data_IF_394167094411
#
_entry.id   IF_394167094411
#
_cell.length_a   1.000
_cell.length_b   1.000
_cell.length_c   1.000
_cell.angle_alpha   90.00
_cell.angle_beta   90.00
_cell.angle_gamma   90.00
#
_symmetry.space_group_name_H-M   'P 1'
#
loop_
_entity.id
_entity.type
_entity.pdbx_description
1 polymer ?
#
# COMPACT_ATOMS: atom_id res chain seq x y z
N UNK A 1 27.97 -21.22 -23.63
CA UNK A 1 27.82 -20.90 -22.68
C UNK A 1 27.18 -19.69 -22.03
N UNK A 2 25.94 -19.86 -21.66
CA UNK A 2 25.45 -18.36 -21.46
C UNK A 2 26.38 -18.52 -19.79
N UNK A 3 26.60 -17.73 -19.29
CA UNK A 3 27.12 -17.12 -18.01
C UNK A 3 25.94 -17.56 -16.81
N UNK A 4 26.16 -18.19 -15.80
CA UNK A 4 25.12 -18.18 -14.85
C UNK A 4 25.40 -16.88 -14.39
N UNK A 5 23.89 -16.11 -14.49
CA UNK A 5 23.93 -14.71 -13.46
C UNK A 5 23.98 -15.52 -12.08
N UNK A 6 24.70 -14.32 -11.15
CA UNK A 6 24.21 -14.86 -9.79
C UNK A 6 23.99 -13.13 -9.32
N UNK A 7 22.44 -13.15 -8.16
CA UNK A 7 22.26 -12.26 -7.57
C UNK A 7 22.82 -12.46 -6.04
N UNK A 8 22.55 -11.50 -5.38
CA UNK A 8 22.80 -11.48 -4.16
C UNK A 8 21.52 -11.59 -3.04
N UNK A 9 20.32 -11.27 -3.93
CA UNK A 9 19.25 -11.16 -2.96
C UNK A 9 18.01 -11.38 -4.36
N UNK A 10 17.15 -12.66 -4.58
CA UNK A 10 16.22 -12.47 -5.02
C UNK A 10 14.73 -13.02 -4.52
N UNK A 11 13.70 -11.92 -5.19
CA UNK A 11 12.50 -11.01 -4.34
C UNK A 11 11.34 -11.84 -5.60
N UNK A 12 10.91 -12.65 -5.05
CA UNK A 12 9.43 -13.07 -5.98
C UNK A 12 8.40 -12.28 -5.64
N UNK A 13 7.56 -11.57 -6.78
CA UNK A 13 6.45 -11.10 -6.60
C UNK A 13 6.82 -9.48 -6.55
N UNK A 14 6.47 -8.55 -7.71
CA UNK A 14 6.87 -6.67 -7.42
C UNK A 14 5.64 -6.21 -6.67
N UNK A 15 5.09 -7.00 -5.92
CA UNK A 15 3.43 -6.64 -4.87
C UNK A 15 4.52 -5.48 -4.35
N UNK A 16 3.21 -4.94 -3.08
CA UNK A 16 3.80 -3.91 -1.89
C UNK A 16 4.92 -3.95 -1.56
N UNK A 17 5.24 -5.09 -1.15
CA UNK A 17 6.47 -5.63 -0.19
C UNK A 17 7.55 -5.58 -1.27
N UNK A 18 7.84 -6.05 -2.05
CA UNK A 18 8.45 -6.25 -3.11
C UNK A 18 9.15 -5.79 -3.89
N UNK A 19 8.45 -3.97 -3.96
CA UNK A 19 8.64 -3.10 -4.81
C UNK A 19 9.29 -2.11 -3.99
N UNK A 20 9.29 -2.23 -2.31
CA UNK A 20 10.10 -2.05 -1.31
C UNK A 20 11.55 -2.24 -0.87
N UNK A 21 11.73 -4.13 -1.00
CA UNK A 21 12.58 -4.63 -0.95
C UNK A 21 13.34 -4.38 -2.00
N UNK A 22 12.90 -4.24 -3.53
CA UNK A 22 14.10 -3.89 -4.36
C UNK A 22 14.67 -2.52 -4.70
N UNK A 23 13.64 -1.47 -4.07
CA UNK A 23 14.13 -0.42 -3.88
C UNK A 23 15.54 -0.52 -2.94
N UNK A 24 14.68 -0.94 -1.36
CA UNK A 24 15.90 -0.60 -0.58
C UNK A 24 17.52 -1.66 -0.69
N UNK A 25 17.50 -2.56 -1.22
CA UNK A 25 18.26 -3.59 -1.17
C UNK A 25 18.83 -3.42 -2.11
N UNK A 26 18.89 -2.80 -3.74
CA UNK A 26 19.80 -2.15 -4.49
C UNK A 26 20.05 -0.78 -4.06
N UNK A 27 20.06 0.01 -3.23
CA UNK A 27 20.58 1.26 -2.78
C UNK A 27 22.10 1.12 -3.00
N UNK A 28 23.04 -0.08 -1.88
CA UNK A 28 24.17 -0.31 -2.39
C UNK A 28 24.52 -1.04 -4.07
N UNK A 29 25.12 -0.31 -4.64
CA UNK A 29 25.39 -0.69 -6.00
C UNK A 29 26.19 -1.81 -6.18
N UNK A 30 27.25 -2.67 -5.04
CA UNK A 30 27.81 -3.92 -5.01
C UNK A 30 26.40 -4.76 -5.24
N UNK A 31 25.38 -4.54 -4.26
CA UNK A 31 24.67 -5.76 -4.36
C UNK A 31 23.59 -5.87 -5.72
N UNK A 32 23.57 -7.13 -5.77
CA UNK A 32 22.67 -7.49 -7.10
C UNK A 32 21.64 -8.07 -6.44
N UNK A 33 20.74 -7.23 -7.06
CA UNK A 33 19.02 -7.43 -6.69
C UNK A 33 18.21 -8.48 -8.10
N UNK A 34 17.72 -9.53 -7.91
CA UNK A 34 16.60 -9.69 -8.99
C UNK A 34 15.31 -9.67 -8.25
N UNK A 35 14.47 -8.89 -9.41
CA UNK A 35 13.11 -8.77 -8.83
C UNK A 35 12.30 -10.03 -9.80
N UNK A 36 11.33 -10.79 -9.19
CA UNK A 36 11.21 -11.42 -10.12
C UNK A 36 9.10 -11.37 -10.06
N UNK A 37 8.48 -11.34 -11.17
CA UNK A 37 7.31 -10.99 -11.09
C UNK A 37 6.44 -11.34 -12.34
N UNK A 38 5.07 -12.20 -12.17
CA UNK A 38 4.28 -12.90 -13.02
C UNK A 38 3.47 -12.43 -13.76
N UNK A 39 2.92 -11.15 -13.32
CA UNK A 39 2.40 -9.96 -13.80
C UNK A 39 2.95 -8.69 -14.94
N UNK A 40 2.04 -8.17 -15.73
CA UNK A 40 2.61 -7.04 -16.70
C UNK A 40 3.47 -5.92 -15.81
N UNK A 41 4.21 -5.06 -16.40
CA UNK A 41 4.28 -3.88 -15.62
C UNK A 41 2.93 -2.92 -15.70
N UNK A 42 2.71 -2.33 -14.54
CA UNK A 42 1.36 -1.52 -14.52
C UNK A 42 1.28 0.05 -15.88
N UNK A 43 1.60 -0.64 -16.79
CA UNK A 43 1.29 0.82 -17.96
C UNK A 43 -0.01 1.46 -17.96
N UNK A 44 -1.02 0.52 -17.84
CA UNK A 44 -2.60 0.28 -18.02
C UNK A 44 -3.09 2.19 -17.60
N UNK A 45 -3.49 3.03 -18.49
CA UNK A 45 -4.33 3.90 -17.74
C UNK A 45 -5.19 3.53 -16.87
N UNK A 46 -6.32 2.17 -16.27
CA UNK A 46 -6.97 2.36 -15.45
C UNK A 46 -6.47 1.71 -14.21
N UNK A 47 -4.94 1.66 -14.29
CA UNK A 47 -3.88 1.33 -13.04
C UNK A 47 -3.98 2.94 -12.32
N UNK A 48 -3.73 3.77 -13.03
CA UNK A 48 -3.10 5.15 -13.05
C UNK A 48 -4.29 5.96 -12.89
N UNK A 49 -5.51 5.94 -12.96
CA UNK A 49 -7.05 6.33 -13.23
C UNK A 49 -7.42 5.84 -11.88
N UNK A 50 -7.54 6.98 -10.81
CA UNK A 50 -8.58 6.14 -9.40
C UNK A 50 -10.13 5.61 -9.64
N UNK A 51 -10.51 6.10 -10.49
CA UNK A 51 -11.86 5.31 -10.91
C UNK A 51 -11.88 4.18 -11.62
N UNK A 52 -10.46 3.86 -12.29
CA UNK A 52 -10.44 2.19 -13.20
C UNK A 52 -10.46 0.98 -12.38
N UNK A 53 -10.75 1.69 -10.56
CA UNK A 53 -10.66 0.89 -9.67
C UNK A 53 -11.89 -0.47 -9.84
N UNK A 54 -12.78 -0.05 -10.04
CA UNK A 54 -14.26 -0.97 -10.66
C UNK A 54 -13.62 -1.91 -11.71
N UNK A 55 -13.01 -1.73 -12.78
CA UNK A 55 -12.80 -2.43 -13.96
C UNK A 55 -11.61 -3.41 -13.50
N UNK A 56 -10.55 -3.22 -12.65
CA UNK A 56 -9.36 -3.69 -12.30
C UNK A 56 -9.34 -5.06 -11.20
N UNK A 57 -10.32 -4.72 -10.69
CA UNK A 57 -11.28 -5.73 -9.83
C UNK A 57 -11.87 -7.10 -9.96
N UNK A 58 -12.15 -6.63 -11.51
CA UNK A 58 -12.89 -8.21 -12.31
C UNK A 58 -12.10 -9.21 -12.21
N UNK A 59 -12.73 -10.15 -12.66
CA UNK A 59 -11.99 -11.98 -11.93
C UNK A 59 -10.89 -11.77 -13.40
N UNK A 60 -12.08 -11.83 -14.61
CA UNK A 60 -10.73 -11.61 -15.53
C UNK A 60 -9.81 -10.78 -16.25
N UNK A 61 -9.75 -9.90 -15.18
CA UNK A 61 -8.79 -8.78 -15.89
C UNK A 61 -7.83 -9.16 -15.48
N UNK A 62 -6.31 -8.93 -16.44
CA UNK A 62 -4.99 -9.17 -16.53
C UNK A 62 -4.09 -8.69 -15.41
N UNK A 63 -4.76 -8.04 -14.82
CA UNK A 63 -4.11 -7.24 -13.72
C UNK A 63 -4.39 -8.03 -12.42
N UNK A 64 -5.12 -9.09 -12.57
CA UNK A 64 -6.12 -9.54 -11.22
C UNK A 64 -5.55 -11.12 -11.10
N UNK A 65 -5.58 -11.73 -10.10
CA UNK A 65 -5.48 -12.78 -10.09
C UNK A 65 -6.86 -13.82 -10.44
N UNK A 66 -7.68 -13.29 -10.08
CA UNK A 66 -9.20 -13.74 -9.71
C UNK A 66 -9.53 -14.81 -8.94
N UNK A 67 -8.61 -14.51 -7.53
CA UNK A 67 -9.19 -15.44 -6.50
C UNK A 67 -10.38 -15.86 -5.89
N UNK A 68 -10.70 -17.00 -5.98
CA UNK A 68 -11.98 -17.38 -4.66
C UNK A 68 -11.81 -18.29 -3.22
N UNK A 69 -11.80 -17.39 -2.43
CA UNK A 69 -11.81 -18.88 -0.87
C UNK A 69 -12.45 -19.74 -1.25
N UNK A 70 -11.94 -21.14 0.02
CA UNK A 70 -12.80 -22.08 -0.15
C UNK A 70 -13.83 -22.08 0.10
N UNK A 71 -15.34 -23.01 0.71
CA UNK A 71 -16.22 -22.81 1.49
C UNK A 71 -15.89 -22.64 2.52
N UNK A 72 -16.38 -20.97 3.43
CA UNK A 72 -16.59 -20.66 4.28
C UNK A 72 -17.57 -20.86 5.44
N UNK A 73 -17.24 -22.17 6.09
CA UNK A 73 -18.07 -22.94 6.67
C UNK A 73 -18.97 -21.79 8.03
N UNK A 74 -18.70 -20.64 8.64
CA UNK A 74 -19.26 -20.18 9.24
C UNK A 74 -20.24 -18.59 8.47
N UNK A 75 -19.79 -19.19 6.91
CA UNK A 75 -20.72 -18.18 5.96
C UNK A 75 -21.42 -18.70 5.45
N UNK A 76 -21.95 -19.32 5.87
CA UNK A 76 -22.91 -20.73 5.12
C UNK A 76 -22.20 -21.48 3.75
N UNK A 77 -21.25 -21.71 4.46
CA UNK A 77 -20.44 -22.61 2.72
C UNK A 77 -20.26 -21.90 1.75
N UNK A 78 -20.55 -20.17 1.39
CA UNK A 78 -19.92 -19.12 0.57
C UNK A 78 -18.72 -19.49 0.53
N UNK A 79 -18.44 -19.34 -0.80
CA UNK A 79 -17.11 -18.69 -1.26
C UNK A 79 -17.04 -17.65 -1.90
N UNK A 80 -16.19 -16.93 -1.71
CA UNK A 80 -16.41 -15.48 -1.38
C UNK A 80 -14.68 -15.05 -3.06
N UNK A 81 -15.58 -14.27 -3.71
CA UNK A 81 -14.19 -13.56 -4.29
C UNK A 81 -13.29 -12.71 -3.84
N UNK A 82 -12.02 -12.70 -4.34
CA UNK A 82 -11.13 -12.47 -3.63
C UNK A 82 -10.20 -11.96 -4.59
N UNK A 83 -9.81 -10.72 -5.01
CA UNK A 83 -9.10 -9.94 -6.05
C UNK A 83 -7.52 -9.80 -5.28
N UNK A 84 -6.72 -9.91 -6.40
CA UNK A 84 -5.41 -9.86 -5.71
C UNK A 84 -4.46 -9.47 -6.47
N UNK A 85 -3.88 -8.04 -6.50
CA UNK A 85 -3.33 -7.88 -7.95
C UNK A 85 -2.22 -8.68 -8.28
N UNK A 86 -1.98 -8.60 -9.75
CA UNK A 86 -0.84 -9.58 -10.16
C UNK A 86 -0.30 -8.29 -11.40
N UNK A 87 1.02 -8.05 -11.42
CA UNK A 87 1.65 -7.23 -12.05
C UNK A 87 2.59 -6.14 -11.27
N UNK A 88 3.19 -5.33 -11.34
CA UNK A 88 4.14 -4.38 -10.83
C UNK A 88 3.13 -3.73 -9.85
N UNK A 89 3.55 -3.62 -8.56
CA UNK A 89 2.75 -2.97 -7.70
C UNK A 89 1.84 -4.14 -6.86
N UNK A 90 1.26 -4.84 -7.19
CA UNK A 90 0.75 -5.99 -7.03
C UNK A 90 -0.60 -5.40 -6.51
N UNK A 91 -0.92 -5.85 -5.33
CA UNK A 91 -2.57 -5.37 -5.26
C UNK A 91 -2.56 -3.71 -4.78
N UNK A 92 -1.48 -3.17 -4.38
CA UNK A 92 -1.93 -1.30 -4.77
C UNK A 92 -1.71 -0.75 -5.82
N UNK A 93 -1.91 -1.69 -7.07
CA UNK A 93 -2.13 -0.75 -7.87
C UNK A 93 -3.45 -1.65 -8.80
N UNK A 94 -4.34 -1.92 -7.84
CA UNK A 94 -5.64 -2.65 -8.03
C UNK A 94 -6.53 -1.74 -6.49
N UNK A 95 -6.35 -1.54 -5.62
CA UNK A 95 -6.84 -1.50 -4.53
C UNK A 95 -7.78 -0.02 -4.76
N UNK A 96 -8.60 0.25 -3.74
CA UNK A 96 -9.51 1.33 -2.97
C UNK A 96 -8.74 2.68 -2.56
N UNK A 97 -7.16 2.61 -2.77
CA UNK A 97 -6.10 3.60 -2.13
C UNK A 97 -6.51 4.15 -0.67
N UNK A 98 -7.39 3.66 -0.43
CA UNK A 98 -7.32 4.01 1.27
C UNK A 98 -6.07 3.68 2.12
N UNK A 99 -5.48 4.76 3.09
CA UNK A 99 -4.10 4.91 3.49
C UNK A 99 -4.82 5.14 4.95
N UNK A 100 -4.25 3.91 5.56
CA UNK A 100 -5.00 3.43 7.25
C UNK A 100 -3.34 2.87 7.45
N UNK A 101 -2.90 2.96 9.13
CA UNK A 101 -2.09 2.05 9.47
C UNK A 101 -2.84 1.31 10.87
N UNK A 102 -2.11 0.38 11.12
CA UNK A 102 -2.80 -0.22 12.09
C UNK A 102 -2.87 0.49 13.26
N UNK A 103 -3.97 0.35 14.77
CA UNK A 103 -3.95 0.82 15.37
C UNK A 103 -2.44 0.71 16.51
N UNK A 104 -2.28 2.01 17.16
CA UNK A 104 -1.19 1.93 17.53
C UNK A 104 -0.92 0.34 18.85
N UNK A 105 -1.87 -0.32 19.05
CA UNK A 105 -1.94 -1.17 20.30
C UNK A 105 -1.65 -2.22 19.25
N UNK A 106 -2.07 -2.37 17.66
CA UNK A 106 -1.55 -3.76 17.19
C UNK A 106 0.07 -4.23 17.42
N UNK A 107 0.47 -2.88 17.15
CA UNK A 107 2.16 -3.53 17.44
C UNK A 107 2.15 -3.24 18.18
N UNK A 108 1.87 -2.82 19.57
CA UNK A 108 2.53 -3.28 20.69
C UNK A 108 1.77 -4.55 21.54
N UNK A 109 0.96 -5.14 21.09
CA UNK A 109 0.24 -6.53 20.98
C UNK A 109 1.67 -7.00 20.56
N UNK A 110 1.93 -7.12 19.33
CA UNK A 110 3.20 -8.04 18.72
C UNK A 110 4.22 -7.86 19.88
N UNK A 111 4.61 -6.40 20.14
CA UNK A 111 6.19 -6.54 21.07
C UNK A 111 5.59 -7.19 22.77
N UNK A 112 4.58 -7.58 23.12
CA UNK A 112 3.84 -8.06 24.20
C UNK A 112 3.94 -9.29 23.92
N UNK A 113 3.56 -10.11 22.96
CA UNK A 113 4.01 -11.29 22.48
C UNK A 113 5.63 -12.06 22.27
N UNK A 114 6.12 -10.98 22.49
CA UNK A 114 7.75 -11.22 22.44
C UNK A 114 8.33 -10.76 20.85
N UNK A 115 7.98 -9.78 20.12
CA UNK A 115 8.50 -9.83 19.28
C UNK A 115 9.42 -7.83 19.44
N UNK A 116 10.08 -8.12 20.22
CA UNK A 116 11.14 -7.15 20.29
C UNK A 116 11.34 -5.91 19.50
N UNK A 117 11.33 -4.57 19.29
CA UNK A 117 11.39 -3.93 17.64
C UNK A 117 10.02 -3.61 17.02
N UNK A 118 9.00 -4.42 17.67
CA UNK A 118 7.78 -4.08 16.31
C UNK A 118 7.00 -3.47 17.33
N UNK A 119 6.92 -2.87 18.29
CA UNK A 119 5.55 -2.08 19.07
C UNK A 119 5.56 -1.01 17.96
N UNK A 120 4.68 0.22 18.50
CA UNK A 120 4.59 1.33 17.43
C UNK A 120 5.65 2.43 17.86
N UNK A 121 5.90 2.18 18.79
CA UNK A 121 7.54 3.42 18.50
C UNK A 121 8.80 2.87 17.75
N UNK A 122 8.64 1.87 17.69
CA UNK A 122 9.68 1.27 17.09
C UNK A 122 9.57 1.08 15.39
N UNK A 123 7.88 1.04 15.03
CA UNK A 123 7.34 1.08 13.55
C UNK A 123 7.28 2.46 12.71
N UNK A 124 7.05 3.16 13.65
CA UNK A 124 6.53 4.53 13.45
C UNK A 124 7.08 5.14 12.62
N UNK A 125 9.04 5.18 12.92
CA UNK A 125 9.99 5.96 12.42
C UNK A 125 9.42 5.37 10.40
N UNK A 126 9.59 3.93 10.49
CA UNK A 126 9.29 3.55 9.88
C UNK A 126 8.25 4.16 7.87
N UNK A 127 7.37 4.35 9.11
CA UNK A 127 5.51 4.12 8.22
C UNK A 127 5.91 6.51 7.82
N UNK A 128 7.03 7.33 8.73
CA UNK A 128 7.23 8.24 8.45
C UNK A 128 8.45 8.02 7.66
N UNK A 129 9.02 7.30 7.14
CA UNK A 129 10.36 7.14 6.19
C UNK A 129 9.63 6.83 4.94
N UNK A 130 8.53 5.94 4.77
CA UNK A 130 8.10 5.93 3.45
C UNK A 130 7.35 7.04 2.52
N UNK A 131 6.59 7.86 3.74
CA UNK A 131 5.69 8.48 3.20
C UNK A 131 5.78 9.92 2.62
N UNK A 132 5.02 10.62 1.95
CA UNK A 132 5.58 12.57 1.58
C UNK A 132 3.78 12.33 2.14
N UNK A 133 3.60 13.08 3.00
CA UNK A 133 2.25 13.76 3.49
C UNK A 133 2.27 14.77 2.54
N UNK A 134 0.95 15.35 2.12
CA UNK A 134 0.59 16.59 1.77
C UNK A 134 0.18 17.47 3.16
N UNK A 135 -0.15 17.20 3.84
CA UNK A 135 -0.49 17.74 4.99
C UNK A 135 1.04 18.57 5.94
N UNK A 136 2.12 18.04 5.46
CA UNK A 136 3.37 17.85 5.78
C UNK A 136 3.96 17.04 6.89
N UNK A 137 5.23 17.41 7.55
CA UNK A 137 5.99 16.26 8.85
C UNK A 137 5.10 16.82 10.06
N UNK A 138 4.74 15.65 11.03
CA UNK A 138 4.81 16.48 12.52
C UNK A 138 4.86 14.97 13.01
N UNK A 139 4.61 14.75 13.98
CA UNK A 139 5.07 13.43 15.21
C UNK A 139 4.57 12.07 14.45
N UNK A 140 3.79 12.32 13.44
CA UNK A 140 3.36 10.61 13.18
C UNK A 140 3.43 11.13 11.79
N UNK A 141 3.42 11.86 11.09
CA UNK A 141 3.83 11.71 9.42
C UNK A 141 4.62 12.54 8.98
N UNK A 142 5.13 11.84 7.83
CA UNK A 142 6.95 12.15 7.08
C UNK A 142 6.38 12.94 5.66
N UNK A 143 7.03 13.79 5.23
CA UNK A 143 7.39 14.47 3.77
C UNK A 143 8.11 14.51 2.93
N UNK A 144 9.03 13.10 3.16
CA UNK A 144 10.07 13.05 2.42
C UNK A 144 10.51 11.32 1.83
N UNK A 145 9.41 10.97 2.11
CA UNK A 145 9.17 9.46 1.71
C UNK A 145 8.45 9.12 0.21
N UNK A 146 9.23 7.86 -0.21
CA UNK A 146 8.60 7.90 -2.25
C UNK A 146 7.06 7.85 -2.15
N UNK A 147 6.34 7.63 -0.87
CA UNK A 147 4.66 7.00 -1.00
C UNK A 147 4.32 8.35 -1.35
N UNK A 148 3.39 9.19 -1.91
CA UNK A 148 2.62 10.07 -1.34
C UNK A 148 1.58 10.22 -1.26
N UNK A 149 0.98 10.42 0.23
CA UNK A 149 -0.13 10.54 0.81
C UNK A 149 -1.34 11.99 0.88
N UNK A 150 -2.29 11.78 0.68
CA UNK A 150 -2.87 13.08 0.21
C UNK A 150 -4.45 12.94 1.34
N UNK A 151 -5.15 14.08 0.97
CA UNK A 151 -6.07 13.87 1.92
C UNK A 151 -7.28 13.59 0.95
N UNK A 152 -8.68 13.32 1.46
CA UNK A 152 -9.79 13.41 0.65
C UNK A 152 -10.85 14.37 0.66
N UNK A 153 -10.28 15.34 -0.46
CA UNK A 153 -11.35 16.22 -0.63
C UNK A 153 -13.27 15.56 -0.29
N UNK A 154 -13.64 15.83 1.20
CA UNK A 154 -15.06 15.65 1.11
C UNK A 154 -15.98 16.78 1.21
N UNK A 155 -15.90 17.04 0.29
CA UNK A 155 -17.53 18.15 -0.17
C UNK A 155 -18.42 17.29 -0.53
N UNK A 156 -18.92 16.64 0.63
CA UNK A 156 -20.57 15.63 0.05
C UNK A 156 -21.39 15.54 1.40
N UNK A 157 -22.84 16.26 1.15
CA UNK A 157 -23.40 16.27 2.19
C UNK A 157 -24.21 15.20 2.73
N UNK A 158 -23.68 14.04 2.05
CA UNK A 158 -24.03 13.12 2.55
C UNK A 158 -23.17 12.34 3.77
N UNK A 159 -21.56 12.73 3.31
CA UNK A 159 -20.52 12.64 4.65
C UNK A 159 -20.83 13.58 5.53
N UNK A 160 -21.01 14.38 5.30
CA UNK A 160 -20.98 15.55 6.49
C UNK A 160 -22.21 15.07 7.15
N UNK A 161 -23.31 14.81 7.37
CA UNK A 161 -24.66 14.47 7.78
C UNK A 161 -23.98 12.87 8.43
N UNK A 162 -23.37 11.79 8.06
CA UNK A 162 -22.74 10.77 8.80
C UNK A 162 -21.89 11.47 9.17
N UNK A 163 -20.75 11.98 9.69
CA UNK A 163 -20.05 12.16 10.63
C UNK A 163 -20.96 13.26 11.79
N UNK A 164 -22.07 14.18 11.66
CA UNK A 164 -22.69 14.41 12.04
C UNK A 164 -23.47 13.39 13.00
N UNK A 165 -24.00 12.69 12.17
CA UNK A 165 -24.39 11.23 13.28
C UNK A 165 -24.06 10.61 13.99
N UNK A 166 -22.78 10.26 13.74
CA UNK A 166 -21.67 9.84 14.66
C UNK A 166 -21.17 10.78 15.92
N UNK A 167 -21.15 12.09 15.27
CA UNK A 167 -21.22 12.80 17.17
C UNK A 167 -22.25 12.71 17.54
N UNK A 168 -23.32 12.84 17.06
CA UNK A 168 -24.83 13.18 17.89
C UNK A 168 -24.80 11.60 18.63
N UNK A 169 -24.51 10.76 18.03
CA UNK A 169 -24.57 9.73 18.64
C UNK A 169 -22.95 9.28 19.80
N UNK A 170 -22.51 10.24 20.05
CA UNK A 170 -21.25 10.08 21.20
C UNK A 170 -20.05 9.71 20.86
N UNK A 171 -19.90 9.40 19.84
CA UNK A 171 -18.78 9.07 19.01
C UNK A 171 -17.95 10.05 18.66
N UNK A 172 -16.42 9.93 18.74
CA UNK A 172 -15.54 10.74 18.59
C UNK A 172 -15.33 11.36 17.22
N UNK A 173 -15.54 12.62 16.72
CA UNK A 173 -14.31 12.56 15.00
C UNK A 173 -13.06 12.84 15.10
N UNK A 174 -12.62 12.46 13.91
CA UNK A 174 -11.26 12.32 13.75
C UNK A 174 -11.11 12.94 12.22
N UNK A 175 -10.09 13.80 12.28
CA UNK A 175 -9.51 14.62 11.04
C UNK A 175 -8.51 13.74 10.37
N UNK A 176 -7.94 13.09 11.22
CA UNK A 176 -6.68 11.98 10.71
C UNK A 176 -6.61 10.83 11.85
N UNK A 177 -6.65 9.63 10.73
CA UNK A 177 -6.57 8.36 11.31
C UNK A 177 -5.04 8.16 11.52
N UNK A 178 -4.33 8.37 10.92
CA UNK A 178 -2.62 7.88 11.00
C UNK A 178 -2.07 8.91 12.07
N UNK A 179 -2.70 10.09 12.78
CA UNK A 179 -2.24 10.95 13.77
C UNK A 179 -2.50 10.02 15.32
N UNK A 180 -2.63 11.14 15.98
CA UNK A 180 -2.87 10.47 17.78
C UNK A 180 -4.13 9.95 18.22
N UNK A 181 -5.08 10.06 17.25
CA UNK A 181 -6.45 9.84 18.03
C UNK A 181 -7.05 8.50 16.08
N UNK A 182 -6.93 7.30 15.99
CA UNK A 182 -7.43 6.69 15.11
C UNK A 182 -8.66 6.44 15.21
N UNK A 183 -9.36 6.38 15.91
CA UNK A 183 -11.04 5.98 16.96
C UNK A 183 -11.84 7.36 16.43
N UNK A 184 -12.62 7.16 16.00
CA UNK A 184 -13.96 8.09 14.92
C UNK A 184 -14.78 7.74 13.73
N UNK A 185 -15.06 8.89 13.79
CA UNK A 185 -15.44 9.09 12.44
C UNK A 185 -14.79 10.26 11.33
N UNK A 186 -14.22 10.08 10.13
CA UNK A 186 -13.65 11.39 9.44
C UNK A 186 -13.05 10.97 8.27
N UNK A 187 -12.57 11.65 7.45
CA UNK A 187 -11.74 11.19 6.46
C UNK A 187 -10.82 10.40 6.07
N UNK A 188 -10.80 9.62 5.29
CA UNK A 188 -9.58 8.50 5.09
C UNK A 188 -8.62 9.79 4.00
N UNK A 189 -6.90 9.07 4.54
CA UNK A 189 -6.30 9.43 3.32
C UNK A 189 -6.15 8.56 2.39
N UNK A 190 -5.79 9.05 1.49
CA UNK A 190 -5.34 8.13 -0.13
C UNK A 190 -4.19 8.76 -0.54
N UNK A 191 -4.01 6.87 -0.85
CA UNK A 191 -2.33 6.99 -1.90
C UNK A 191 -3.12 6.96 -2.96
N UNK A 192 -2.93 9.14 -3.33
CA UNK A 192 -3.15 9.23 -5.04
C UNK A 192 -2.46 11.19 -4.91
N UNK A 193 -1.61 11.32 -5.72
CA UNK A 193 -0.96 12.20 -5.91
C UNK A 193 -1.41 12.81 -7.24
N UNK A 194 -1.65 13.85 -7.64
CA UNK A 194 -1.76 15.05 -8.62
C UNK A 194 -2.78 14.27 -9.45
N UNK A 195 -3.66 13.84 -8.76
CA UNK A 195 -5.16 12.67 -9.47
C UNK A 195 -4.98 11.21 -9.97
N UNK A 196 -3.76 11.12 -9.62
CA UNK A 196 -3.56 9.58 -10.11
C UNK A 196 -2.98 8.95 -8.70
N UNK A 197 -3.53 7.31 -8.64
CA UNK A 197 -2.84 6.07 -7.75
C UNK A 197 -1.67 6.57 -7.72
N UNK A 198 -1.11 6.67 -6.72
CA UNK A 198 0.42 6.49 -6.52
C UNK A 198 0.71 5.12 -5.95
N UNK A 199 1.45 3.97 -6.53
CA UNK A 199 0.76 2.65 -5.94
C UNK A 199 2.65 2.41 -5.36
N UNK A 200 2.66 1.18 -5.01
CA UNK A 200 4.25 0.48 -4.65
C UNK A 200 5.05 0.43 -5.57
N UNK A 201 4.51 0.67 -7.09
CA UNK A 201 5.67 0.50 -8.37
C UNK A 201 5.64 1.82 -8.70
N UNK A 202 4.72 2.94 -8.30
CA UNK A 202 5.02 4.49 -8.91
C UNK A 202 5.99 5.29 -7.59
N UNK A 203 5.94 4.22 -6.16
CA UNK A 203 6.34 5.02 -5.61
C UNK A 203 8.17 4.31 -5.47
N UNK A 204 8.01 3.19 -5.32
CA UNK A 204 9.72 2.71 -5.05
C UNK A 204 9.97 1.67 -6.51
N UNK A 205 9.12 1.26 -7.26
CA UNK A 205 10.02 0.36 -8.51
C UNK A 205 10.29 1.52 -9.70
N UNK A 206 9.54 1.85 -10.43
CA UNK A 206 9.53 2.65 -11.38
C UNK A 206 10.75 3.96 -11.69
N UNK A 207 11.00 4.39 -10.20
CA UNK A 207 11.77 5.76 -10.78
C UNK A 207 13.81 4.92 -10.78
N UNK A 208 13.10 3.35 -10.37
CA UNK A 208 14.85 2.47 -10.24
C UNK A 208 14.77 1.92 -11.16
N UNK A 209 14.35 0.83 -12.10
CA UNK A 209 14.17 0.15 -13.08
C UNK A 209 15.33 0.61 -14.36
N UNK A 210 15.43 1.91 -14.74
CA UNK A 210 16.17 2.51 -15.64
C UNK A 210 17.41 3.17 -15.03
N UNK A 211 17.58 3.00 -13.87
CA UNK A 211 18.27 4.09 -13.12
C UNK A 211 19.53 2.89 -12.28
N UNK A 212 19.12 2.02 -11.91
CA UNK A 212 20.25 1.23 -11.16
C UNK A 212 20.44 -0.13 -11.97
N UNK A 213 21.63 -0.25 -12.72
CA UNK A 213 22.18 -1.78 -13.33
C UNK A 213 22.37 -2.63 -11.96
N UNK A 214 22.30 -2.78 -10.95
CA UNK A 214 22.60 -3.84 -10.11
C UNK A 214 21.02 -4.33 -9.82
N UNK A 215 19.91 -3.77 -10.36
CA UNK A 215 18.69 -4.23 -10.14
C UNK A 215 18.24 -4.73 -11.64
N UNK A 216 17.55 -6.21 -11.54
CA UNK A 216 17.22 -6.68 -12.17
C UNK A 216 16.00 -6.91 -12.24
N UNK A 217 14.66 -6.70 -13.04
CA UNK A 217 13.45 -6.71 -13.27
C UNK A 217 12.88 -8.29 -14.47
N UNK A 218 12.36 -9.47 -14.11
CA UNK A 218 12.41 -10.46 -14.89
C UNK A 218 10.81 -10.74 -14.78
#
# INVERSE_FOLDING_TARGET
MQSKKHFDYIIVGAGSAGCVLANRLSEDPDVKVCLIEAGKKDKSLMIRMPAGVGSLIKEENPHNWGFWTTPQKHMNNRELYWPRGRGWGGSSSINGMIYVRGHARDYDLWRQSGLTGWGFSDVLPYFRKSETYEGGADAFHGDSGPLQVSDSPMEDTLYDMFVGAGRDAGYPVTTDFNGAQQEGFGPYQRTIHEGERWSASFAYLRPLVDARPNLTVL
#
